data_IF_320593530289
#
_entry.id   IF_320593530289
#
_cell.length_a   1.000
_cell.length_b   1.000
_cell.length_c   1.000
_cell.angle_alpha   90.00
_cell.angle_beta   90.00
_cell.angle_gamma   90.00
#
_symmetry.space_group_name_H-M   'P 1'
#
loop_
_entity.id
_entity.type
_entity.pdbx_description
1 polymer ?
#
# COMPACT_ATOMS: atom_id res chain seq x y z
N UNK A 1 18.24 25.20 12.76
CA UNK A 1 16.82 24.42 13.18
C UNK A 1 15.90 24.36 12.01
N UNK A 2 16.57 23.31 11.24
CA UNK A 2 15.90 23.33 9.62
C UNK A 2 15.96 21.92 9.66
N UNK A 3 14.71 21.40 9.67
CA UNK A 3 14.57 19.38 9.80
C UNK A 3 14.89 19.14 8.54
N UNK A 4 15.68 18.12 8.72
CA UNK A 4 16.16 17.20 7.25
C UNK A 4 14.84 16.68 6.71
N UNK A 5 14.29 16.91 5.87
CA UNK A 5 13.50 15.88 5.01
C UNK A 5 13.70 14.34 4.93
N UNK A 6 13.25 13.05 5.12
CA UNK A 6 13.59 11.97 5.27
C UNK A 6 13.98 11.61 3.68
N UNK A 7 14.68 10.82 3.29
CA UNK A 7 14.82 10.20 1.78
C UNK A 7 14.25 9.01 2.00
N UNK A 8 13.54 8.45 1.41
CA UNK A 8 12.53 7.51 1.20
C UNK A 8 11.46 6.72 0.06
N UNK A 9 11.38 7.80 -1.08
CA UNK A 9 10.30 7.53 -2.43
C UNK A 9 11.07 7.54 -3.22
N UNK A 10 12.28 6.46 -4.10
CA UNK A 10 12.40 6.42 -5.12
C UNK A 10 12.19 5.33 -5.55
N UNK A 11 10.66 4.98 -6.00
CA UNK A 11 10.56 3.47 -6.46
C UNK A 11 10.01 4.37 -7.99
N UNK A 12 10.96 4.60 -9.07
CA UNK A 12 10.95 4.97 -9.86
C UNK A 12 11.88 4.54 -11.03
N UNK A 13 11.65 2.91 -11.77
CA UNK A 13 11.17 2.77 -13.00
C UNK A 13 11.79 1.18 -13.67
N UNK A 14 10.67 0.41 -13.62
CA UNK A 14 10.88 0.14 -15.19
C UNK A 14 9.55 0.38 -16.12
N UNK A 15 9.32 0.83 -17.17
CA UNK A 15 7.98 0.89 -17.93
C UNK A 15 7.67 -0.02 -18.67
N UNK A 16 6.60 0.03 -18.79
CA UNK A 16 5.47 -0.41 -19.94
C UNK A 16 4.55 0.18 -19.49
N UNK A 17 3.72 1.33 -20.50
CA UNK A 17 2.60 1.98 -19.88
C UNK A 17 1.73 0.69 -21.35
N UNK A 18 0.69 0.12 -20.95
CA UNK A 18 -0.40 -0.16 -21.60
C UNK A 18 -1.28 -1.01 -20.65
N UNK A 19 -1.95 0.09 -19.58
CA UNK A 19 -3.38 -0.18 -19.13
C UNK A 19 -3.57 1.00 -18.00
N UNK A 20 -3.92 2.28 -18.65
CA UNK A 20 -3.46 3.17 -17.60
C UNK A 20 -4.41 3.85 -16.81
N UNK A 21 -5.90 3.57 -16.50
CA UNK A 21 -6.71 4.52 -15.88
C UNK A 21 -7.42 3.55 -14.91
N UNK A 22 -6.83 2.52 -14.21
CA UNK A 22 -7.24 1.47 -13.22
C UNK A 22 -6.67 2.59 -11.81
N UNK A 23 -7.27 2.65 -11.17
CA UNK A 23 -7.19 3.52 -9.67
C UNK A 23 -6.25 2.16 -8.45
N UNK A 24 -5.04 2.97 -8.52
CA UNK A 24 -4.27 2.69 -7.67
C UNK A 24 -4.34 3.07 -6.20
N UNK A 25 -4.30 2.21 -5.39
CA UNK A 25 -4.59 2.69 -3.95
C UNK A 25 -3.43 2.14 -2.94
N UNK A 26 -2.71 2.50 -2.02
CA UNK A 26 -2.21 2.30 -0.60
C UNK A 26 -2.80 1.21 0.10
N UNK A 27 -2.40 0.45 0.85
CA UNK A 27 -2.77 -0.48 1.66
C UNK A 27 -2.90 0.30 3.01
N UNK A 28 -4.08 0.18 3.70
CA UNK A 28 -3.60 0.59 5.29
C UNK A 28 -2.87 0.25 6.25
N UNK A 29 -2.79 -1.02 5.82
CA UNK A 29 -1.98 -2.04 6.56
C UNK A 29 -0.27 -2.23 6.89
N UNK A 30 -0.19 -2.62 5.39
CA UNK A 30 1.12 -2.67 5.11
C UNK A 30 1.95 -1.88 3.98
N UNK A 31 0.89 -0.35 3.69
CA UNK A 31 1.82 0.29 2.68
C UNK A 31 2.04 0.03 1.19
N UNK A 32 1.25 -1.39 0.46
CA UNK A 32 1.63 -2.05 -0.21
C UNK A 32 0.67 -1.22 -1.49
N UNK A 33 1.79 -0.93 -2.92
CA UNK A 33 0.81 -0.30 -3.73
C UNK A 33 -0.21 -1.33 -4.46
N UNK A 34 -1.49 -1.60 -4.48
CA UNK A 34 -2.37 -2.50 -5.21
C UNK A 34 -3.61 -1.78 -6.40
N UNK A 35 -3.42 -2.43 -7.37
CA UNK A 35 -4.19 -2.04 -8.64
C UNK A 35 -5.88 -2.18 -8.28
N UNK A 36 -6.84 -1.55 -8.76
CA UNK A 36 -8.24 -2.00 -8.66
C UNK A 36 -8.34 -3.27 -9.78
N UNK A 37 -9.17 -4.11 -9.00
CA UNK A 37 -9.72 -5.69 -9.56
C UNK A 37 -10.91 -5.72 -9.55
N UNK A 38 -11.46 -6.29 -10.90
CA UNK A 38 -13.13 -6.40 -11.19
C UNK A 38 -13.88 -6.58 -10.17
N UNK A 39 -13.55 -7.67 -9.10
CA UNK A 39 -14.16 -8.04 -8.16
C UNK A 39 -14.98 -7.10 -6.87
N UNK A 40 -13.84 -5.67 -7.20
CA UNK A 40 -13.96 -4.17 -6.32
C UNK A 40 -14.66 -3.61 -6.68
N UNK A 41 -15.32 -3.49 -8.46
CA UNK A 41 -16.10 -2.68 -8.73
C UNK A 41 -17.69 -2.07 -8.21
N UNK A 42 -17.98 -3.16 -7.09
CA UNK A 42 -19.16 -2.03 -5.85
C UNK A 42 -18.32 -1.64 -5.17
N UNK A 43 -17.34 -2.03 -4.71
CA UNK A 43 -17.04 -1.79 -2.99
C UNK A 43 -15.69 -0.82 -3.16
N UNK A 44 -15.35 -1.00 -3.96
CA UNK A 44 -14.07 0.41 -4.54
C UNK A 44 -14.05 1.51 -3.26
N UNK A 45 -14.59 2.37 -3.46
CA UNK A 45 -14.51 3.83 -2.15
C UNK A 45 -14.21 2.64 -1.07
N UNK A 46 -14.88 2.06 -0.41
CA UNK A 46 -14.49 1.46 0.88
C UNK A 46 -13.21 0.33 1.03
N UNK A 47 -12.36 -0.25 -0.30
CA UNK A 47 -11.41 -0.82 -0.09
C UNK A 47 -10.24 -0.24 0.20
N UNK A 48 -9.57 -0.18 1.38
CA UNK A 48 -8.64 0.27 1.49
C UNK A 48 -7.40 -1.16 2.38
N UNK A 49 -7.14 -1.97 1.76
CA UNK A 49 -6.54 -2.90 1.86
C UNK A 49 -6.03 -3.78 1.04
N UNK A 50 -5.45 -4.26 0.79
CA UNK A 50 -4.83 -5.06 -0.47
C UNK A 50 -5.37 -6.46 -0.15
N UNK A 51 -5.75 -7.02 0.30
CA UNK A 51 -6.12 -8.40 0.86
C UNK A 51 -6.71 -8.53 2.48
N UNK A 52 -7.59 -9.51 2.68
CA UNK A 52 -8.42 -9.82 3.80
C UNK A 52 -7.50 -10.08 4.63
N UNK A 53 -6.46 -10.67 4.50
CA UNK A 53 -5.72 -10.31 5.78
C UNK A 53 -5.07 -9.07 6.43
N UNK A 54 -4.98 -8.07 5.90
CA UNK A 54 -4.68 -6.64 6.16
C UNK A 54 -5.70 -6.61 6.67
N UNK A 55 -7.15 -6.51 5.97
CA UNK A 55 -8.29 -6.02 6.63
C UNK A 55 -8.82 -6.86 8.08
N UNK A 56 -8.20 -8.00 8.45
CA UNK A 56 -8.67 -8.71 9.43
C UNK A 56 -7.39 -8.69 10.82
N UNK A 57 -6.07 -8.28 10.13
CA UNK A 57 -5.35 -7.24 11.12
C UNK A 57 -5.24 -6.27 11.51
N UNK A 58 -6.44 -5.29 10.62
CA UNK A 58 -6.21 -3.73 11.13
C UNK A 58 -7.65 -3.97 12.18
N UNK A 59 -8.37 -5.28 11.97
CA UNK A 59 -9.60 -5.02 12.94
C UNK A 59 -9.22 -5.74 14.44
N UNK A 60 -8.11 -6.33 14.56
CA UNK A 60 -7.33 -7.21 15.37
C UNK A 60 -6.83 -5.55 16.80
N UNK A 61 -6.29 -4.94 16.00
CA UNK A 61 -5.32 -3.88 16.33
C UNK A 61 -4.16 -4.14 16.85
N UNK A 62 -3.89 -5.20 15.89
CA UNK A 62 -2.76 -5.87 15.22
C UNK A 62 -2.28 -4.50 15.22
N UNK A 63 -1.13 -3.41 15.60
CA UNK A 63 0.03 -2.54 15.49
C UNK A 63 1.13 -3.32 14.34
N UNK A 64 0.91 -2.74 13.52
CA UNK A 64 1.60 -3.51 12.44
C UNK A 64 3.16 -3.63 12.71
N UNK A 65 3.60 -5.09 13.00
CA UNK A 65 4.53 -5.48 13.04
C UNK A 65 5.21 -5.08 11.79
N UNK A 66 6.06 -4.37 12.42
CA UNK A 66 7.32 -3.51 11.55
C UNK A 66 8.16 -4.23 11.45
N UNK A 67 8.68 -4.33 9.80
CA UNK A 67 9.30 -4.92 9.72
C UNK A 67 10.70 -4.60 10.23
N UNK A 68 10.63 -5.42 10.96
CA UNK A 68 12.23 -5.92 11.51
C UNK A 68 13.23 -6.51 10.41
N UNK A 69 13.56 -5.07 9.80
CA UNK A 69 14.63 -5.02 8.88
C UNK A 69 16.20 -4.49 9.97
N UNK A 70 16.15 -5.53 10.40
CA UNK A 70 17.81 -4.93 11.09
C UNK A 70 18.91 -5.35 10.44
N UNK A 71 19.09 -4.17 9.36
CA UNK A 71 20.67 -4.63 9.17
C UNK A 71 21.46 -4.71 9.80
N UNK A 72 22.71 -5.78 9.41
CA UNK A 72 23.72 -6.58 10.06
C UNK A 72 24.84 -5.57 10.07
#
# INVERSE_FOLDING_TARGET
MTRAPPPGQRDRAMKTRKKSDLPEKLCAQCARPFTWRRKWARDWPSVRYCSERCRRLARRGAAPALPATRPR
#
